data_IF_656750804717
#
_entry.id   IF_656750804717
#
_cell.length_a   1.000
_cell.length_b   1.000
_cell.length_c   1.000
_cell.angle_alpha   90.00
_cell.angle_beta   90.00
_cell.angle_gamma   90.00
#
_symmetry.space_group_name_H-M   'P 1'
#
loop_
_entity.id
_entity.type
_entity.pdbx_description
1 polymer ?
#
# COMPACT_ATOMS: atom_id res chain seq x y z
N UNK A 1 -0.95 -8.03 -32.33
CA UNK A 1 0.47 -8.09 -31.37
C UNK A 1 1.00 -6.99 -30.36
N UNK A 2 0.66 -5.96 -31.02
CA UNK A 2 0.95 -4.29 -30.30
C UNK A 2 0.05 -3.38 -29.77
N UNK A 3 -1.24 -3.96 -29.95
CA UNK A 3 -2.76 -3.00 -29.39
C UNK A 3 -2.92 -3.39 -28.08
N UNK A 4 -2.74 -4.40 -27.46
CA UNK A 4 -2.98 -5.09 -25.83
C UNK A 4 -2.40 -4.70 -24.86
N UNK A 5 -1.54 -3.90 -25.35
CA UNK A 5 -0.23 -4.01 -24.01
C UNK A 5 -0.45 -2.51 -23.56
N UNK A 6 -1.73 -2.10 -23.73
CA UNK A 6 -2.26 -0.44 -23.35
C UNK A 6 -2.68 -0.27 -22.18
N UNK A 7 -3.10 -0.98 -21.27
CA UNK A 7 -3.55 -0.50 -20.10
C UNK A 7 -3.42 -0.76 -18.40
N UNK A 8 -2.83 -1.58 -18.68
CA UNK A 8 -2.02 -2.45 -17.23
C UNK A 8 -0.53 -1.98 -17.57
N UNK A 9 -0.06 -1.87 -18.56
CA UNK A 9 1.29 -2.18 -19.08
C UNK A 9 2.46 -0.82 -18.57
N UNK A 10 3.10 -1.18 -17.35
CA UNK A 10 4.12 0.10 -16.22
C UNK A 10 5.34 -0.12 -17.77
N UNK A 11 4.87 -0.07 -18.36
CA UNK A 11 6.34 -0.12 -19.68
C UNK A 11 6.43 1.15 -19.69
N UNK A 12 7.89 1.75 -18.87
CA UNK A 12 9.02 2.44 -18.78
C UNK A 12 9.65 2.53 -20.52
N UNK A 13 9.36 3.08 -21.26
CA UNK A 13 10.49 2.73 -22.50
C UNK A 13 11.74 2.95 -22.17
N UNK A 14 12.76 2.05 -21.42
CA UNK A 14 14.37 2.45 -21.43
C UNK A 14 15.14 2.95 -22.37
N UNK A 15 14.94 4.12 -22.51
CA UNK A 15 16.16 4.15 -23.80
C UNK A 15 17.27 3.71 -23.30
N UNK A 16 18.08 2.38 -23.93
CA UNK A 16 19.28 2.17 -23.75
C UNK A 16 20.01 3.49 -23.98
N UNK A 17 20.67 3.79 -23.03
CA UNK A 17 21.95 4.96 -23.23
C UNK A 17 22.81 4.16 -24.12
N UNK A 18 22.76 4.22 -25.52
CA UNK A 18 23.91 3.35 -26.13
C UNK A 18 25.22 4.32 -26.19
N UNK A 19 26.24 3.67 -25.12
CA UNK A 19 27.28 4.50 -25.41
C UNK A 19 28.13 3.78 -26.50
N UNK A 20 28.46 5.05 -27.48
CA UNK A 20 29.07 4.72 -28.48
C UNK A 20 30.23 4.40 -28.46
N UNK A 21 31.00 3.54 -28.06
CA UNK A 21 32.36 3.66 -27.90
C UNK A 21 33.06 3.58 -29.45
N UNK A 22 33.50 4.86 -29.72
CA UNK A 22 34.31 5.25 -30.86
C UNK A 22 35.53 4.54 -30.10
N UNK A 23 36.00 3.38 -30.92
CA UNK A 23 37.68 3.32 -30.22
C UNK A 23 38.34 4.10 -31.45
N UNK A 24 39.13 4.69 -30.35
CA UNK A 24 40.44 5.71 -31.42
C UNK A 24 41.36 5.04 -30.25
N UNK A 25 42.28 3.74 -31.45
CA UNK A 25 43.59 3.47 -30.72
C UNK A 25 44.35 4.99 -29.98
N UNK A 26 44.29 5.51 -28.99
CA UNK A 26 45.54 6.34 -28.58
C UNK A 26 46.57 5.23 -27.71
N UNK A 27 48.32 5.75 -28.20
CA UNK A 27 49.30 5.08 -27.38
C UNK A 27 49.21 4.94 -26.12
N UNK A 28 49.05 3.91 -24.88
CA UNK A 28 49.44 3.87 -23.61
C UNK A 28 50.58 4.16 -23.36
N UNK A 29 50.92 5.63 -22.59
CA UNK A 29 52.02 5.64 -21.98
C UNK A 29 51.26 5.29 -20.42
N UNK A 30 52.24 4.72 -20.02
CA UNK A 30 52.19 3.76 -18.76
C UNK A 30 52.76 5.25 -17.81
N UNK A 31 51.94 6.04 -16.92
CA UNK A 31 52.30 6.86 -15.90
C UNK A 31 51.23 5.72 -14.51
N UNK A 32 52.26 5.68 -13.72
CA UNK A 32 51.90 4.98 -12.89
C UNK A 32 51.09 5.90 -11.75
N UNK A 33 49.87 5.91 -11.76
CA UNK A 33 49.19 7.13 -11.12
C UNK A 33 48.19 6.23 -9.63
N UNK A 34 48.68 6.25 -8.68
CA UNK A 34 48.78 5.42 -7.15
C UNK A 34 46.63 5.89 -6.86
N UNK A 35 45.98 5.43 -7.37
CA UNK A 35 44.92 5.02 -7.06
C UNK A 35 44.41 5.15 -5.73
N UNK A 36 44.92 5.90 -4.73
CA UNK A 36 44.00 5.84 -3.10
C UNK A 36 42.67 5.48 -3.55
N UNK A 37 42.19 4.24 -3.25
CA UNK A 37 40.79 4.21 -3.03
C UNK A 37 41.16 5.28 -1.79
N UNK A 38 40.34 5.96 -1.30
CA UNK A 38 39.83 6.29 -0.41
C UNK A 38 38.29 6.17 -0.15
N UNK A 39 38.61 4.51 0.48
CA UNK A 39 37.52 3.77 1.63
C UNK A 39 37.37 4.74 2.39
N UNK A 40 36.32 5.77 2.58
CA UNK A 40 35.78 6.92 3.70
C UNK A 40 35.29 6.02 4.75
N UNK A 41 35.90 5.31 5.60
CA UNK A 41 35.09 4.16 6.93
C UNK A 41 33.90 4.90 7.37
N UNK A 42 32.57 4.55 7.02
CA UNK A 42 31.82 4.63 7.62
C UNK A 42 31.84 6.06 8.85
N UNK A 43 31.12 7.15 8.95
CA UNK A 43 30.95 7.97 10.36
C UNK A 43 30.80 7.11 11.33
N UNK A 44 31.96 6.93 12.59
CA UNK A 44 31.04 6.15 13.69
C UNK A 44 30.83 7.37 14.77
N UNK A 45 29.97 7.87 15.61
CA UNK A 45 29.99 8.62 16.37
C UNK A 45 30.66 8.29 17.68
N UNK A 46 31.33 8.57 18.34
CA UNK A 46 32.32 8.72 19.64
C UNK A 46 31.58 8.81 20.69
N UNK A 47 30.93 9.63 20.65
CA UNK A 47 30.24 10.32 22.24
C UNK A 47 28.88 10.56 21.54
N UNK A 48 27.43 10.41 22.47
CA UNK A 48 26.13 10.28 22.70
C UNK A 48 25.63 11.81 22.04
N UNK A 49 26.18 12.57 21.93
CA UNK A 49 26.13 14.18 22.02
C UNK A 49 27.05 14.35 20.27
N UNK A 50 26.95 13.60 19.34
CA UNK A 50 27.47 14.16 17.98
C UNK A 50 26.24 13.83 17.34
N UNK A 51 26.32 14.85 16.75
CA UNK A 51 24.99 15.28 15.13
C UNK A 51 25.00 14.51 13.97
N UNK A 52 24.60 13.40 14.02
CA UNK A 52 24.92 12.72 12.37
C UNK A 52 24.26 13.17 11.55
N UNK A 53 22.98 13.62 11.76
CA UNK A 53 22.18 14.27 10.87
C UNK A 53 21.13 15.23 11.50
N UNK A 54 20.95 16.50 10.90
CA UNK A 54 19.35 17.65 11.23
C UNK A 54 18.33 17.31 10.50
N UNK A 55 17.72 16.85 11.07
CA UNK A 55 15.85 16.85 10.37
C UNK A 55 15.70 18.58 9.68
N UNK A 56 15.24 18.04 8.90
CA UNK A 56 14.49 19.47 8.07
C UNK A 56 13.84 20.39 9.13
N UNK A 57 13.16 21.61 9.14
CA UNK A 57 12.55 22.19 9.50
C UNK A 57 11.13 21.72 9.34
N UNK A 58 10.32 21.32 10.37
CA UNK A 58 8.60 20.41 10.43
C UNK A 58 8.82 19.30 9.90
N UNK A 59 10.11 18.48 10.35
CA UNK A 59 10.20 17.36 10.99
C UNK A 59 9.39 17.11 11.88
N UNK A 60 8.14 16.05 12.29
CA UNK A 60 7.84 15.93 13.40
C UNK A 60 9.26 16.11 14.70
N UNK A 61 9.14 16.75 15.51
CA UNK A 61 10.01 16.68 16.66
C UNK A 61 10.17 15.98 16.91
N UNK A 62 11.24 15.10 17.10
CA UNK A 62 11.36 13.68 17.62
C UNK A 62 11.41 14.40 19.26
N UNK A 63 9.44 13.80 19.53
CA UNK A 63 9.52 14.02 21.26
C UNK A 63 10.52 13.40 21.64
N UNK A 64 11.66 14.06 22.62
CA UNK A 64 12.42 13.50 23.23
C UNK A 64 12.27 12.37 23.95
N UNK A 65 12.97 11.39 23.78
CA UNK A 65 12.92 9.83 23.94
C UNK A 65 12.88 10.10 25.62
N UNK A 66 12.92 11.13 26.13
CA UNK A 66 12.11 11.55 27.67
C UNK A 66 10.71 11.08 27.67
N UNK A 67 9.62 11.30 26.78
CA UNK A 67 8.68 10.70 26.80
C UNK A 67 8.46 9.25 26.53
N UNK A 68 9.10 8.64 26.03
CA UNK A 68 9.37 7.33 26.01
C UNK A 68 10.55 6.48 26.71
N UNK A 69 10.63 7.29 27.61
CA UNK A 69 10.79 6.37 29.30
C UNK A 69 10.06 4.68 29.61
N UNK A 70 10.77 3.78 28.51
CA UNK A 70 10.15 2.43 28.43
C UNK A 70 9.80 2.02 29.70
N UNK A 71 10.44 2.36 30.85
CA UNK A 71 10.32 2.01 32.67
C UNK A 71 9.04 2.77 33.36
N UNK A 72 8.08 3.43 32.92
CA UNK A 72 7.09 4.13 33.46
C UNK A 72 5.53 3.76 32.97
N UNK A 73 4.96 2.74 33.45
CA UNK A 73 3.50 1.97 33.34
C UNK A 73 2.51 3.69 33.45
N UNK A 74 2.50 4.23 32.13
CA UNK A 74 1.28 5.38 32.70
C UNK A 74 -0.10 5.16 32.96
N UNK A 75 -1.37 5.84 33.21
CA UNK A 75 -2.37 5.26 33.11
C UNK A 75 -2.86 4.89 31.76
N UNK A 76 -3.87 3.98 31.29
CA UNK A 76 -4.64 3.70 29.98
C UNK A 76 -4.97 4.75 29.52
N UNK A 77 -5.76 5.47 30.40
CA UNK A 77 -6.65 6.44 30.27
C UNK A 77 -5.76 7.71 29.06
N UNK A 78 -4.24 8.08 29.80
CA UNK A 78 -3.21 8.70 29.12
C UNK A 78 -2.58 8.33 27.97
N UNK A 79 -2.39 7.02 27.74
CA UNK A 79 -1.65 6.63 26.62
C UNK A 79 -2.44 5.89 25.36
N UNK A 80 -3.90 5.72 25.48
CA UNK A 80 -4.63 5.54 24.72
C UNK A 80 -5.35 6.32 23.63
N UNK A 81 -5.40 7.90 24.19
CA UNK A 81 -5.52 8.75 23.18
C UNK A 81 -4.00 8.90 21.84
N UNK A 82 -3.18 8.78 22.86
CA UNK A 82 -2.06 9.32 22.19
C UNK A 82 -1.27 8.25 20.98
N UNK A 83 -1.65 6.96 21.33
CA UNK A 83 -1.63 5.41 20.19
C UNK A 83 -2.68 5.83 19.30
N UNK A 84 -4.16 6.25 19.28
CA UNK A 84 -4.88 6.52 18.56
C UNK A 84 -4.43 7.56 17.75
N UNK A 85 -3.99 8.59 17.94
CA UNK A 85 -3.10 10.01 16.98
C UNK A 85 -1.97 9.76 16.46
N UNK A 86 -1.27 8.60 17.14
CA UNK A 86 0.10 7.68 16.27
C UNK A 86 -0.70 6.96 15.09
N UNK A 87 -2.14 6.17 15.18
CA UNK A 87 -2.41 5.38 14.51
C UNK A 87 -2.99 6.12 13.41
N UNK A 88 -3.84 7.20 13.86
CA UNK A 88 -4.56 8.32 12.50
C UNK A 88 -3.67 8.90 12.06
N UNK A 89 -2.44 9.13 12.52
CA UNK A 89 -1.57 9.91 11.66
C UNK A 89 -0.77 9.02 10.71
N UNK A 90 -0.28 7.80 11.29
CA UNK A 90 0.42 6.75 10.22
C UNK A 90 -0.58 6.53 9.06
N UNK A 91 -1.93 6.04 9.22
CA UNK A 91 -2.65 5.90 8.68
C UNK A 91 -2.66 6.92 7.16
N UNK A 92 -3.23 8.57 7.61
CA UNK A 92 -3.14 9.82 7.38
C UNK A 92 -2.02 10.15 6.61
N UNK A 93 -1.28 10.37 6.80
CA UNK A 93 0.40 10.20 6.19
C UNK A 93 1.12 9.15 6.02
N UNK A 94 0.68 8.14 6.02
CA UNK A 94 1.63 6.85 5.01
C UNK A 94 2.86 6.71 6.19
N UNK A 95 3.23 7.38 7.32
CA UNK A 95 4.40 7.27 8.16
C UNK A 95 4.28 6.05 8.82
N UNK A 96 5.25 5.21 8.87
CA UNK A 96 5.60 4.15 8.96
C UNK A 96 6.10 4.58 10.55
N UNK A 97 7.05 5.72 10.87
CA UNK A 97 7.92 5.73 12.26
C UNK A 97 6.16 6.09 13.26
N UNK A 98 5.51 6.34 13.27
CA UNK A 98 4.41 7.14 13.70
C UNK A 98 3.83 5.62 14.36
N UNK A 99 3.79 4.39 13.65
CA UNK A 99 3.25 2.92 14.08
C UNK A 99 4.53 2.60 15.12
N UNK A 100 5.50 2.52 15.01
CA UNK A 100 6.66 2.15 15.58
C UNK A 100 6.66 3.09 17.03
N UNK A 101 6.47 4.27 17.41
CA UNK A 101 5.75 5.07 18.24
C UNK A 101 4.45 4.67 18.71
N UNK A 102 3.36 4.13 18.31
CA UNK A 102 2.50 3.59 18.72
C UNK A 102 3.07 1.86 19.65
N UNK A 103 3.77 1.35 19.04
CA UNK A 103 3.97 -0.04 19.30
C UNK A 103 4.63 0.44 20.95
N UNK A 104 5.52 1.11 20.92
CA UNK A 104 6.49 1.37 21.96
C UNK A 104 5.81 1.89 23.25
N UNK A 105 5.10 2.74 22.97
CA UNK A 105 4.16 3.56 23.77
C UNK A 105 3.19 2.19 24.69
N UNK A 106 2.37 0.78 23.53
CA UNK A 106 2.09 0.10 24.30
C UNK A 106 2.94 -0.87 24.86
N UNK A 107 4.17 -0.97 24.52
CA UNK A 107 4.96 -2.08 25.23
C UNK A 107 4.82 -2.80 26.56
N UNK A 108 4.75 -1.85 27.31
CA UNK A 108 4.44 -1.94 28.82
C UNK A 108 3.32 -2.50 29.36
N UNK A 109 2.22 -2.45 28.52
CA UNK A 109 1.00 -3.42 28.54
C UNK A 109 1.08 -4.78 27.81
N UNK A 110 2.28 -5.27 27.05
CA UNK A 110 1.90 -6.37 26.59
C UNK A 110 1.63 -7.86 27.21
N UNK A 111 1.33 -7.95 28.05
CA UNK A 111 0.70 -8.82 29.18
C UNK A 111 -0.51 -8.94 29.58
N UNK A 112 -1.23 -7.29 29.48
CA UNK A 112 -2.65 -7.04 29.42
C UNK A 112 -3.70 -7.19 28.57
N UNK A 113 -4.35 -8.35 28.71
CA UNK A 113 -5.45 -9.10 28.18
C UNK A 113 -6.33 -8.34 28.20
N UNK A 114 -6.65 -7.15 28.76
CA UNK A 114 -8.16 -5.86 28.37
C UNK A 114 -8.98 -5.95 27.58
N UNK A 115 -9.70 -6.47 26.91
CA UNK A 115 -10.21 -6.09 25.42
C UNK A 115 -9.67 -4.36 24.16
N UNK A 116 -9.68 -3.69 25.46
CA UNK A 116 -9.29 -2.29 25.23
C UNK A 116 -7.82 -2.55 24.37
N UNK A 117 -6.62 -3.04 25.36
CA UNK A 117 -5.04 -3.21 25.38
C UNK A 117 -5.53 -3.92 23.97
N UNK A 118 -6.05 -5.07 23.76
CA UNK A 118 -6.14 -6.24 22.57
C UNK A 118 -6.12 -5.26 21.33
N UNK A 119 -7.36 -4.56 21.40
CA UNK A 119 -7.91 -3.87 20.40
C UNK A 119 -6.45 -2.56 19.52
N UNK A 120 -5.88 -2.56 20.72
CA UNK A 120 -4.65 -1.20 20.32
C UNK A 120 -3.43 -2.48 19.62
N UNK A 121 -3.61 -3.46 20.18
CA UNK A 121 -2.42 -4.43 19.56
C UNK A 121 -2.87 -5.02 18.16
N UNK A 122 -4.10 -5.48 18.50
CA UNK A 122 -4.74 -5.94 16.45
C UNK A 122 -4.75 -4.70 15.83
N UNK A 123 -5.41 -3.46 15.98
CA UNK A 123 -4.78 -2.48 15.23
C UNK A 123 -3.21 -1.84 14.68
N UNK A 124 -2.39 -1.84 15.83
CA UNK A 124 -0.89 -1.54 15.42
C UNK A 124 -0.52 -3.23 14.46
N UNK A 125 -0.98 -3.96 15.19
CA UNK A 125 -0.56 -5.55 14.25
C UNK A 125 -1.04 -5.14 12.35
N UNK A 126 -2.39 -4.85 12.59
CA UNK A 126 -3.15 -4.97 10.80
C UNK A 126 -2.16 -3.65 10.21
N UNK A 127 -1.76 -2.53 10.58
CA UNK A 127 -1.02 -1.08 10.55
C UNK A 127 0.53 -1.94 9.36
N UNK A 128 0.73 -2.94 10.80
CA UNK A 128 2.29 -3.61 10.29
C UNK A 128 2.36 -4.77 9.33
N UNK A 129 1.07 -5.15 8.54
CA UNK A 129 0.65 -6.07 7.89
C UNK A 129 0.91 -7.61 8.28
N UNK A 130 1.16 -7.51 9.90
CA UNK A 130 0.87 -8.86 10.53
C UNK A 130 -0.80 -9.28 11.25
N UNK A 131 -0.88 -9.77 10.12
CA UNK A 131 -2.54 -9.65 10.47
C UNK A 131 -2.96 -11.16 11.15
N UNK A 132 -2.06 -12.22 10.77
CA UNK A 132 -2.83 -13.58 11.47
C UNK A 132 -2.86 -12.73 13.30
N UNK A 133 -1.56 -12.28 14.15
CA UNK A 133 -1.37 -11.60 15.01
C UNK A 133 -2.36 -10.51 15.26
N UNK A 134 -3.27 -9.51 14.41
CA UNK A 134 -4.44 -9.27 14.80
C UNK A 134 -5.61 -9.84 14.75
N UNK A 135 -5.75 -10.80 13.37
CA UNK A 135 -6.83 -11.87 13.86
C UNK A 135 -6.85 -12.34 15.58
N UNK A 136 -5.80 -13.32 15.59
CA UNK A 136 -5.56 -13.78 17.17
C UNK A 136 -5.97 -12.72 18.36
N UNK A 137 -5.88 -11.50 18.46
CA UNK A 137 -6.09 -10.61 19.11
C UNK A 137 -7.60 -10.99 18.84
N UNK A 138 -8.08 -10.02 17.73
CA UNK A 138 -9.98 -9.64 17.44
C UNK A 138 -10.23 -10.93 18.05
N UNK A 139 -10.02 -11.88 17.82
CA UNK A 139 -10.90 -13.27 17.77
C UNK A 139 -10.93 -13.54 19.51
N UNK A 140 -10.11 -13.34 19.92
CA UNK A 140 -10.49 -13.17 21.14
C UNK A 140 -10.80 -11.86 22.36
N UNK A 141 -10.61 -10.93 21.41
CA UNK A 141 -11.59 -9.98 21.63
C UNK A 141 -13.60 -10.37 22.15
N UNK A 142 -13.94 -11.08 20.77
CA UNK A 142 -15.19 -12.19 20.34
C UNK A 142 -15.70 -12.61 21.17
N UNK A 143 -14.36 -13.53 21.57
CA UNK A 143 -14.97 -14.88 22.82
C UNK A 143 -15.14 -14.03 23.93
N UNK A 144 -15.20 -13.21 24.59
CA UNK A 144 -14.87 -12.36 25.63
C UNK A 144 -16.33 -11.65 25.53
N UNK A 145 -16.65 -10.74 24.45
CA UNK A 145 -17.62 -9.55 23.86
C UNK A 145 -18.58 -10.10 22.65
N UNK A 146 -19.01 -10.80 22.88
CA UNK A 146 -19.85 -11.70 21.77
C UNK A 146 -20.51 -10.22 20.34
N UNK A 147 -20.67 -10.35 19.53
CA UNK A 147 -20.85 -9.18 18.46
C UNK A 147 -19.82 -7.63 18.80
N UNK A 148 -19.45 -7.87 19.38
CA UNK A 148 -18.13 -6.35 19.22
C UNK A 148 -18.01 -5.72 18.09
N UNK A 149 -18.67 -4.36 17.91
CA UNK A 149 -18.82 -4.38 16.39
C UNK A 149 -16.97 -3.69 15.74
N UNK A 150 -16.35 -3.33 16.38
CA UNK A 150 -15.11 -2.59 15.98
C UNK A 150 -14.17 -3.97 15.93
N UNK A 151 -14.34 -4.77 16.50
CA UNK A 151 -13.52 -6.13 16.39
C UNK A 151 -14.35 -6.93 15.06
N UNK A 152 -15.82 -6.86 14.97
CA UNK A 152 -16.10 -7.59 13.78
C UNK A 152 -16.28 -6.69 12.42
N UNK A 153 -15.85 -5.21 12.47
CA UNK A 153 -15.55 -4.71 11.32
C UNK A 153 -14.22 -4.69 11.04
N UNK A 154 -12.94 -5.08 11.92
CA UNK A 154 -11.61 -4.85 11.87
C UNK A 154 -11.34 -6.03 11.42
N UNK A 155 -11.72 -7.26 12.06
CA UNK A 155 -11.63 -8.68 11.66
C UNK A 155 -12.12 -8.87 9.97
N UNK A 156 -13.19 -8.25 9.54
CA UNK A 156 -13.83 -8.50 8.42
C UNK A 156 -12.78 -7.49 6.94
N UNK A 157 -12.26 -6.48 7.88
CA UNK A 157 -11.38 -5.85 6.48
C UNK A 157 -10.03 -7.21 6.76
N UNK A 158 -9.60 -7.36 7.38
CA UNK A 158 -8.20 -7.77 7.48
C UNK A 158 -8.77 -9.25 6.57
N UNK A 159 -9.88 -10.14 7.15
CA UNK A 159 -10.41 -11.66 6.13
C UNK A 159 -10.71 -11.18 4.70
N UNK A 160 -10.99 -9.27 4.38
CA UNK A 160 -10.58 -8.92 3.03
C UNK A 160 -9.76 -9.05 2.32
N UNK A 161 -8.65 -8.35 2.62
CA UNK A 161 -7.49 -7.91 2.44
C UNK A 161 -6.73 -9.67 2.65
N UNK A 162 -7.28 -10.36 2.93
CA UNK A 162 -6.27 -11.71 3.10
C UNK A 162 -7.13 -12.63 2.02
N UNK A 163 -7.92 -12.24 1.15
CA UNK A 163 -8.98 -12.88 -0.06
C UNK A 163 -9.67 -13.71 0.87
N UNK A 164 -10.11 -13.88 2.00
CA UNK A 164 -10.88 -15.02 2.91
C UNK A 164 -12.75 -14.02 3.12
N UNK A 165 -13.10 -14.07 1.96
CA UNK A 165 -14.39 -13.16 1.96
C UNK A 165 -16.06 -13.99 2.54
N UNK A 166 -15.96 -15.05 2.59
CA UNK A 166 -16.74 -15.42 3.46
C UNK A 166 -16.89 -15.56 4.69
N UNK A 167 -15.33 -15.13 5.46
CA UNK A 167 -14.93 -14.96 6.40
C UNK A 167 -15.20 -13.83 7.05
N UNK A 168 -15.11 -12.61 5.63
CA UNK A 168 -15.60 -11.19 5.90
C UNK A 168 -16.47 -11.11 5.84
N UNK A 169 -17.52 -11.85 5.23
CA UNK A 169 -19.20 -11.74 5.08
C UNK A 169 -19.58 -12.12 6.91
N UNK A 170 -18.97 -13.12 7.08
CA UNK A 170 -19.49 -13.38 8.57
C UNK A 170 -19.58 -12.53 9.63
N UNK A 171 -18.26 -11.78 9.67
CA UNK A 171 -18.00 -10.74 10.71
C UNK A 171 -19.56 -9.66 10.18
N UNK A 172 -19.00 -9.12 8.84
CA UNK A 172 -20.12 -7.82 8.60
C UNK A 172 -21.65 -8.20 8.92
N UNK A 173 -22.27 -9.73 8.65
CA UNK A 173 -23.35 -10.08 9.37
C UNK A 173 -23.48 -10.26 10.86
N UNK A 174 -21.97 -10.10 11.28
CA UNK A 174 -22.21 -10.09 12.99
C UNK A 174 -22.76 -9.23 13.67
N UNK A 175 -22.58 -8.14 12.78
CA UNK A 175 -22.76 -6.30 13.32
C UNK A 175 -24.25 -6.36 13.39
N UNK A 176 -24.65 -5.98 14.89
CA UNK A 176 -26.48 -6.33 14.96
C UNK A 176 -26.76 -5.37 15.69
N UNK A 177 -26.26 -3.80 15.85
CA UNK A 177 -26.28 -3.04 16.28
C UNK A 177 -27.18 -2.00 15.38
N UNK A 178 -28.56 -1.62 15.60
CA UNK A 178 -28.99 -0.97 14.80
C UNK A 178 -28.34 0.91 14.34
N UNK A 179 -27.74 0.72 15.28
CA UNK A 179 -26.37 2.32 15.19
C UNK A 179 -25.83 1.86 14.23
N UNK A 180 -25.28 1.33 14.06
CA UNK A 180 -24.61 0.51 13.07
C UNK A 180 -24.50 -0.05 11.72
N UNK A 181 -26.25 0.25 11.17
CA UNK A 181 -26.45 -0.51 9.81
C UNK A 181 -25.77 0.17 8.92
N UNK A 182 -25.71 1.31 8.73
CA UNK A 182 -25.14 2.32 7.60
C UNK A 182 -23.39 1.07 7.16
N UNK A 183 -22.54 1.10 8.35
CA UNK A 183 -21.29 0.29 8.91
C UNK A 183 -21.21 -1.19 7.74
N UNK A 184 -22.55 -1.62 8.36
CA UNK A 184 -22.91 -3.16 8.18
C UNK A 184 -22.65 -3.21 6.72
N UNK A 185 -23.78 -2.04 6.22
CA UNK A 185 -24.35 -2.16 4.46
C UNK A 185 -22.45 -2.10 4.07
N UNK A 186 -21.31 -1.04 4.87
CA UNK A 186 -20.72 -0.46 3.40
C UNK A 186 -19.73 -1.92 3.61
N UNK A 187 -19.57 -2.37 4.85
CA UNK A 187 -19.01 -3.81 4.78
C UNK A 187 -19.34 -4.67 3.76
N UNK A 188 -20.48 -4.67 3.74
CA UNK A 188 -21.35 -6.55 3.15
C UNK A 188 -21.22 -5.46 1.77
N UNK A 189 -21.35 -4.68 1.18
CA UNK A 189 -21.21 -3.91 -0.06
C UNK A 189 -19.73 -4.25 -0.31
N UNK A 190 -18.66 -3.65 0.20
CA UNK A 190 -16.95 -4.33 0.19
C UNK A 190 -16.79 -5.64 -0.21
N UNK A 191 -17.61 -6.78 0.94
CA UNK A 191 -17.71 -7.95 0.30
C UNK A 191 -17.61 -8.54 -1.39
N UNK A 192 -18.69 -8.02 -1.18
CA UNK A 192 -19.70 -8.05 -2.39
C UNK A 192 -19.12 -7.25 -3.78
N UNK A 193 -18.16 -6.62 -4.24
CA UNK A 193 -17.78 -5.86 -4.57
C UNK A 193 -16.59 -7.09 -5.20
N UNK A 194 -16.19 -7.79 -3.89
CA UNK A 194 -14.40 -8.52 -4.79
C UNK A 194 -15.48 -10.23 -4.97
N UNK A 195 -16.65 -10.21 -4.93
CA UNK A 195 -17.63 -11.71 -4.74
C UNK A 195 -18.29 -11.57 -6.08
N UNK A 196 -18.52 -11.35 -7.47
CA UNK A 196 -19.51 -11.55 -8.27
C UNK A 196 -20.31 -10.40 -8.17
N UNK A 197 -20.32 -9.47 -7.24
CA UNK A 197 -21.63 -8.62 -7.51
C UNK A 197 -20.98 -6.89 -7.38
N UNK A 198 -19.86 -6.84 -8.37
CA UNK A 198 -19.34 -5.17 -8.26
C UNK A 198 -20.29 -3.94 -8.91
N UNK A 199 -20.74 -4.76 -9.89
CA UNK A 199 -22.29 -3.47 -10.31
C UNK A 199 -23.14 -3.03 -8.98
N UNK A 200 -23.84 -4.13 -8.24
CA UNK A 200 -24.76 -4.18 -7.29
C UNK A 200 -23.91 -3.44 -6.07
N UNK A 201 -22.74 -3.48 -5.51
CA UNK A 201 -21.96 -2.85 -4.98
C UNK A 201 -21.86 -1.57 -5.06
N UNK A 202 -21.56 -1.13 -6.49
CA UNK A 202 -21.44 0.23 -7.11
C UNK A 202 -22.79 1.16 -6.68
N UNK A 203 -23.75 0.52 -6.94
CA UNK A 203 -25.42 1.19 -6.87
C UNK A 203 -25.54 1.05 -5.14
N UNK A 204 -25.36 0.27 -4.14
CA UNK A 204 -25.50 0.18 -3.21
C UNK A 204 -24.50 1.40 -2.20
N UNK A 205 -23.33 1.49 -2.96
CA UNK A 205 -22.62 2.49 -2.10
C UNK A 205 -22.62 3.93 -3.02
N UNK A 206 -23.05 4.00 -3.99
CA UNK A 206 -23.79 5.05 -4.26
C UNK A 206 -24.82 5.88 -3.39
N UNK A 207 -26.12 4.97 -3.14
CA UNK A 207 -27.21 5.69 -2.63
C UNK A 207 -26.50 6.02 -1.01
N UNK A 208 -25.65 4.99 0.22
CA UNK A 208 -25.04 5.37 0.93
C UNK A 208 -24.57 6.66 0.77
N UNK A 209 -23.59 6.87 -0.31
CA UNK A 209 -23.02 7.64 0.00
C UNK A 209 -23.42 9.40 -0.19
N UNK A 210 -25.13 8.91 -1.12
CA UNK A 210 -25.94 10.35 -1.20
C UNK A 210 -26.87 10.76 0.09
N UNK A 211 -26.99 9.37 0.62
CA UNK A 211 -27.93 9.71 2.04
C UNK A 211 -27.24 10.65 2.98
N UNK A 212 -27.32 11.14 3.86
CA UNK A 212 -27.15 11.48 5.01
C UNK A 212 -26.94 10.57 6.19
N UNK A 213 -26.18 9.67 6.68
CA UNK A 213 -26.04 8.15 7.04
C UNK A 213 -25.15 8.63 8.44
N UNK A 214 -25.12 9.70 8.91
CA UNK A 214 -24.22 9.64 10.18
C UNK A 214 -22.86 9.89 10.38
N UNK A 215 -22.30 9.18 9.33
CA UNK A 215 -20.84 8.81 9.16
C UNK A 215 -20.00 9.75 10.16
N UNK A 216 -18.88 9.99 10.10
CA UNK A 216 -17.64 10.57 10.43
C UNK A 216 -16.81 10.95 9.36
N UNK A 217 -15.89 11.80 9.21
CA UNK A 217 -15.49 12.03 8.16
C UNK A 217 -14.12 10.95 8.02
N UNK A 218 -13.54 9.82 8.70
CA UNK A 218 -12.75 8.91 8.17
C UNK A 218 -13.42 7.70 7.70
N UNK A 219 -15.17 7.72 8.22
CA UNK A 219 -15.87 6.45 8.06
C UNK A 219 -16.38 7.06 6.53
N UNK A 220 -16.83 8.34 5.70
CA UNK A 220 -17.23 9.01 4.52
C UNK A 220 -15.75 8.40 4.05
N UNK A 221 -14.53 8.62 4.11
CA UNK A 221 -13.58 8.56 3.60
C UNK A 221 -12.94 7.05 3.05
N UNK A 222 -13.14 5.75 3.93
CA UNK A 222 -13.58 4.75 3.67
C UNK A 222 -14.23 3.71 2.73
N UNK A 223 -15.76 4.52 2.59
CA UNK A 223 -16.68 4.41 1.62
C UNK A 223 -16.06 4.59 0.53
N UNK A 224 -15.66 6.11 -0.02
CA UNK A 224 -15.37 6.76 -0.80
C UNK A 224 -14.23 5.91 -1.19
N UNK A 225 -13.35 5.62 -0.46
CA UNK A 225 -11.92 4.48 -0.98
C UNK A 225 -12.65 3.25 -1.70
N UNK A 226 -13.37 2.68 -0.88
CA UNK A 226 -14.03 1.52 -1.48
C UNK A 226 -14.79 1.76 -3.37
N UNK A 227 -15.70 2.90 -3.05
CA UNK A 227 -16.11 3.60 -4.59
C UNK A 227 -15.03 3.92 -5.36
N UNK A 228 -13.63 4.42 -4.91
CA UNK A 228 -13.02 4.43 -5.95
C UNK A 228 -12.41 3.53 -6.77
N UNK A 229 -12.19 1.96 -5.76
CA UNK A 229 -11.83 0.81 -6.48
C UNK A 229 -12.98 0.52 -7.17
N UNK A 230 -13.92 0.36 -6.87
CA UNK A 230 -14.92 0.27 -7.76
C UNK A 230 -15.01 0.64 -9.12
N UNK A 231 -14.79 1.98 -9.57
CA UNK A 231 -14.88 3.03 -10.30
C UNK A 231 -13.23 2.68 -11.13
N UNK A 232 -12.40 2.13 -10.55
CA UNK A 232 -11.12 2.12 -11.09
C UNK A 232 -11.33 0.69 -12.20
N UNK A 233 -11.97 -0.49 -11.46
CA UNK A 233 -12.38 -2.26 -11.75
C UNK A 233 -13.47 -2.06 -12.80
N UNK A 234 -14.74 -1.21 -12.68
CA UNK A 234 -15.24 -0.89 -14.12
C UNK A 234 -14.93 -0.39 -15.01
N UNK A 235 -13.97 1.03 -14.80
CA UNK A 235 -13.79 2.10 -15.79
C UNK A 235 -15.05 3.23 -15.93
N UNK A 236 -15.22 3.10 -14.82
CA UNK A 236 -16.36 4.16 -14.69
C UNK A 236 -16.11 5.94 -14.30
N UNK A 237 -15.60 6.60 -15.27
CA UNK A 237 -15.43 8.19 -15.36
C UNK A 237 -16.47 8.61 -14.44
N UNK A 238 -17.68 8.05 -14.46
CA UNK A 238 -18.73 9.37 -13.93
C UNK A 238 -18.59 8.74 -12.38
N UNK A 239 -18.80 7.71 -12.01
CA UNK A 239 -18.34 7.29 -10.41
C UNK A 239 -17.12 7.60 -10.05
N UNK A 240 -15.93 7.76 -11.14
CA UNK A 240 -14.44 8.17 -10.85
C UNK A 240 -14.81 9.70 -9.73
N UNK A 241 -15.59 10.73 -10.84
CA UNK A 241 -15.44 11.97 -10.87
C UNK A 241 -16.14 12.32 -9.62
N UNK A 242 -17.82 12.18 -9.33
CA UNK A 242 -18.18 11.86 -8.34
C UNK A 242 -17.67 11.62 -7.22
N UNK A 243 -16.65 10.21 -6.96
CA UNK A 243 -16.08 10.00 -5.73
C UNK A 243 -14.59 10.90 -5.55
N UNK A 244 -13.69 11.23 -6.53
CA UNK A 244 -12.95 12.28 -6.30
C UNK A 244 -13.01 14.13 -5.67
N UNK A 245 -14.59 14.37 -6.57
CA UNK A 245 -15.30 15.45 -6.15
C UNK A 245 -15.45 15.26 -4.32
N UNK A 246 -15.77 14.47 -3.84
CA UNK A 246 -16.26 14.01 -2.37
C UNK A 246 -15.08 13.56 -1.21
N UNK A 247 -14.11 12.90 -1.59
CA UNK A 247 -12.59 12.21 -0.94
C UNK A 247 -11.64 13.62 -0.54
N UNK A 248 -11.01 12.76 0.36
CA UNK A 248 -10.19 14.42 0.96
C UNK A 248 -8.99 14.37 -0.11
N UNK A 249 -8.17 15.54 0.53
CA UNK A 249 -7.02 15.63 -0.94
C UNK A 249 -5.71 15.82 -0.68
N UNK A 250 -5.50 15.46 0.82
CA UNK A 250 -4.37 15.36 1.88
C UNK A 250 -3.98 14.16 2.25
N UNK A 251 -4.73 13.38 2.50
CA UNK A 251 -4.12 11.77 2.96
C UNK A 251 -3.54 11.05 1.77
N UNK A 252 -2.55 9.93 2.48
CA UNK A 252 -1.67 8.84 1.60
C UNK A 252 -3.07 7.94 0.91
N UNK A 253 -4.07 7.55 1.37
CA UNK A 253 -4.88 6.61 0.86
C UNK A 253 -5.60 7.16 -0.30
N UNK A 254 -6.48 8.72 0.28
CA UNK A 254 -6.74 9.28 -1.01
C UNK A 254 -6.17 10.07 -2.30
N UNK A 255 -5.20 10.27 -1.54
CA UNK A 255 -4.24 10.47 -3.01
C UNK A 255 -3.86 9.32 -3.81
N UNK A 256 -3.29 8.08 -2.79
CA UNK A 256 -3.22 6.92 -3.98
C UNK A 256 -4.37 6.28 -4.72
N UNK A 257 -5.32 6.27 -4.30
CA UNK A 257 -6.41 6.23 -5.05
C UNK A 257 -6.81 6.74 -6.29
N UNK A 258 -6.67 8.10 -6.15
CA UNK A 258 -6.62 9.32 -7.22
C UNK A 258 -5.55 8.81 -7.52
N UNK A 259 -4.32 8.92 -7.68
CA UNK A 259 -3.09 8.49 -8.32
C UNK A 259 -3.32 7.17 -9.30
N UNK A 260 -3.64 6.04 -8.42
CA UNK A 260 -4.17 4.90 -9.51
C UNK A 260 -5.00 5.23 -10.20
N UNK A 261 -6.38 6.25 -9.79
CA UNK A 261 -7.38 5.73 -11.19
C UNK A 261 -6.49 6.63 -12.40
N UNK A 262 -5.55 8.37 -12.04
CA UNK A 262 -4.97 8.98 -12.94
C UNK A 262 -4.05 7.96 -13.90
N UNK A 263 -2.98 7.42 -13.28
CA UNK A 263 -2.11 6.30 -14.13
C UNK A 263 -2.76 5.30 -14.39
N UNK A 264 -3.76 4.92 -14.65
CA UNK A 264 -4.31 3.78 -15.26
C UNK A 264 -5.49 4.38 -16.56
N UNK A 265 -5.49 5.97 -16.48
CA UNK A 265 -5.88 6.24 -17.63
C UNK A 265 -4.26 7.23 -18.33
N UNK A 266 -3.56 6.67 -18.10
CA UNK A 266 -2.67 7.42 -18.77
C UNK A 266 -2.40 9.10 -18.24
N UNK A 267 -2.98 9.68 -17.38
CA UNK A 267 -2.92 10.79 -17.23
C UNK A 267 -1.76 11.25 -16.34
N UNK A 268 -0.60 11.51 -16.82
CA UNK A 268 0.80 11.27 -16.41
C UNK A 268 1.12 12.91 -15.90
N UNK A 269 0.70 13.59 -16.77
CA UNK A 269 0.98 14.97 -16.06
C UNK A 269 -0.11 15.37 -14.85
N UNK A 270 -1.47 14.94 -14.83
CA UNK A 270 -1.99 15.38 -13.54
C UNK A 270 -1.63 14.40 -12.55
N UNK A 271 -1.14 13.00 -12.83
CA UNK A 271 -0.52 12.59 -11.80
C UNK A 271 0.72 12.83 -11.40
N UNK A 272 1.71 13.37 -12.40
CA UNK A 272 2.80 14.13 -11.07
C UNK A 272 2.70 15.66 -10.26
N UNK A 273 1.46 15.87 -11.18
CA UNK A 273 0.54 17.38 -10.09
C UNK A 273 0.44 17.16 -9.15
N UNK A 274 -0.54 16.23 -8.77
CA UNK A 274 -0.96 15.82 -7.18
C UNK A 274 -0.15 15.00 -6.74
N UNK A 275 1.32 14.65 -7.23
CA UNK A 275 2.38 13.80 -5.90
C UNK A 275 3.60 14.90 -5.79
N UNK A 276 3.72 16.45 -6.71
CA UNK A 276 5.02 16.80 -6.99
C UNK A 276 5.17 16.59 -4.95
N UNK A 277 4.54 17.47 -4.16
CA UNK A 277 4.70 17.31 -2.83
C UNK A 277 5.22 16.27 -1.60
N UNK A 278 4.47 15.12 -2.37
CA UNK A 278 4.73 14.22 -1.52
C UNK A 278 5.82 13.08 -1.18
N UNK A 279 7.02 13.53 -1.62
CA UNK A 279 8.07 12.52 -1.76
C UNK A 279 8.45 12.26 -0.28
N UNK A 280 8.29 12.69 0.62
CA UNK A 280 8.52 12.25 1.77
C UNK A 280 7.24 10.76 1.87
N UNK A 281 6.22 10.49 1.28
CA UNK A 281 5.73 9.38 1.27
C UNK A 281 6.47 7.90 0.29
N UNK A 282 6.28 6.36 0.38
CA UNK A 282 7.02 6.23 -0.22
C UNK A 282 6.21 5.56 -1.65
N UNK A 283 5.14 5.17 -0.76
CA UNK A 283 3.84 4.72 -1.86
C UNK A 283 3.19 5.94 -2.79
N UNK A 284 3.51 7.50 -2.82
CA UNK A 284 3.43 8.25 -3.41
C UNK A 284 4.42 8.52 -4.20
N UNK A 285 5.92 8.63 -3.79
CA UNK A 285 7.02 9.09 -4.41
C UNK A 285 6.59 7.41 -5.54
N UNK A 286 6.37 6.81 -5.27
CA UNK A 286 6.85 5.33 -6.27
C UNK A 286 5.75 5.81 -7.56
N UNK A 287 4.45 5.99 -7.25
CA UNK A 287 3.11 6.88 -8.26
C UNK A 287 4.10 8.12 -9.02
N UNK A 288 4.52 8.93 -8.26
CA UNK A 288 4.98 10.23 -8.61
C UNK A 288 6.02 9.40 -9.67
N UNK A 289 7.02 9.02 -9.29
CA UNK A 289 8.32 8.63 -10.62
C UNK A 289 7.83 7.68 -11.94
N UNK A 290 6.86 6.77 -11.37
CA UNK A 290 5.80 5.99 -11.96
C UNK A 290 5.57 7.06 -13.20
N UNK A 291 4.74 8.16 -13.23
CA UNK A 291 3.93 9.54 -13.92
C UNK A 291 5.60 10.35 -14.39
N UNK A 292 6.47 10.30 -13.49
CA UNK A 292 7.75 11.29 -14.18
C UNK A 292 8.48 10.44 -15.56
N UNK A 293 9.05 8.95 -15.40
CA UNK A 293 9.40 8.56 -16.37
C UNK A 293 8.42 7.85 -17.54
N UNK A 294 7.08 8.30 -17.75
CA UNK A 294 6.01 8.16 -19.02
C UNK A 294 6.15 9.66 -19.95
N UNK A 295 6.44 10.57 -18.30
CA UNK A 295 6.48 12.49 -19.31
C UNK A 295 7.98 12.39 -19.69
N UNK A 296 8.80 11.39 -19.78
CA UNK A 296 10.61 12.19 -19.54
C UNK A 296 10.76 13.13 -18.98
N UNK A 297 10.03 13.68 -17.84
CA UNK A 297 10.03 14.56 -17.08
C UNK A 297 11.92 14.97 -16.49
N UNK A 298 12.61 15.71 -16.57
CA UNK A 298 13.91 16.64 -16.34
C UNK A 298 13.66 16.05 -14.67
N UNK A 299 12.98 15.64 -13.73
CA UNK A 299 13.30 15.14 -12.53
C UNK A 299 13.40 13.66 -12.68
N UNK A 300 12.77 13.31 -13.34
CA UNK A 300 12.82 11.66 -13.26
C UNK A 300 14.06 10.92 -12.52
N UNK A 301 14.75 11.54 -13.05
CA UNK A 301 16.16 10.59 -12.96
C UNK A 301 16.11 10.95 -10.92
N UNK A 302 16.36 12.01 -10.75
CA UNK A 302 16.24 12.56 -9.13
C UNK A 302 15.51 11.68 -8.01
N UNK A 303 14.29 11.72 -8.77
CA UNK A 303 13.35 11.04 -8.13
C UNK A 303 13.41 9.72 -8.03
N UNK A 304 13.68 8.86 -9.02
CA UNK A 304 13.96 7.68 -9.20
C UNK A 304 15.34 6.83 -8.51
N UNK A 305 16.08 7.99 -8.04
CA UNK A 305 17.22 7.80 -7.26
C UNK A 305 17.33 7.59 -5.78
N UNK A 306 16.27 8.57 -5.73
CA UNK A 306 15.65 8.70 -4.56
C UNK A 306 14.52 7.65 -4.03
N UNK A 307 13.66 7.16 -4.92
CA UNK A 307 13.09 5.97 -4.48
C UNK A 307 13.87 4.93 -4.53
N UNK A 308 14.99 4.52 -5.46
CA UNK A 308 15.73 3.07 -5.82
C UNK A 308 17.09 3.36 -4.07
N UNK A 309 17.10 4.65 -3.44
CA UNK A 309 17.80 4.01 -2.05
C UNK A 309 16.84 3.60 -0.63
N UNK A 310 16.05 3.99 -1.04
CA UNK A 310 14.80 3.80 -0.12
C UNK A 310 14.44 2.66 0.14
N UNK A 311 13.99 1.70 -1.63
CA UNK A 311 13.99 0.57 -1.65
C UNK A 311 14.83 -0.28 -1.20
N UNK A 312 16.27 -0.18 -1.47
CA UNK A 312 17.57 -0.34 -1.01
C UNK A 312 17.93 -0.95 0.76
N UNK A 313 17.20 0.77 1.35
CA UNK A 313 17.27 0.52 3.12
C UNK A 313 16.18 -0.87 3.17
N UNK A 314 14.97 -0.81 2.43
CA UNK A 314 14.21 -2.26 2.80
C UNK A 314 14.46 -3.21 2.50
N UNK A 315 15.55 -3.58 1.52
CA UNK A 315 16.07 -4.48 1.11
C UNK A 315 17.38 -5.18 2.01
N UNK A 316 17.83 -4.12 2.59
CA UNK A 316 18.83 -4.49 3.28
C UNK A 316 18.82 -4.87 4.60
N UNK A 317 17.81 -4.25 5.46
CA UNK A 317 16.83 -4.45 6.80
C UNK A 317 15.78 -6.06 6.86
N UNK A 318 15.44 -6.56 5.53
CA UNK A 318 14.68 -7.57 5.20
C UNK A 318 13.33 -7.15 5.42
N UNK A 319 12.96 -5.62 4.96
CA UNK A 319 11.70 -5.45 5.29
C UNK A 319 10.81 -6.42 4.85
N UNK A 320 9.50 -6.95 5.01
CA UNK A 320 8.01 -7.61 4.18
C UNK A 320 6.82 -7.05 4.45
N UNK A 321 7.02 -5.97 4.47
CA UNK A 321 5.42 -4.79 4.44
C UNK A 321 5.31 -4.49 3.72
N UNK A 322 6.31 -3.85 2.59
CA UNK A 322 6.28 -2.98 1.55
C UNK A 322 6.38 -3.65 0.27
N UNK A 323 6.01 -5.33 0.07
CA UNK A 323 6.31 -6.27 -0.95
C UNK A 323 5.69 -5.55 -2.12
N UNK A 324 4.43 -5.07 -2.11
CA UNK A 324 3.59 -5.05 -3.15
C UNK A 324 4.59 -3.45 -3.86
N UNK A 325 4.43 -2.59 -3.07
CA UNK A 325 5.52 -1.72 -3.21
C UNK A 325 6.87 -1.98 -4.13
N UNK A 326 7.46 -2.83 -3.36
CA UNK A 326 9.16 -3.27 -3.89
C UNK A 326 8.41 -4.32 -5.75
N UNK A 327 7.65 -4.95 -5.63
CA UNK A 327 7.15 -5.71 -7.03
C UNK A 327 6.69 -4.68 -8.10
N UNK A 328 6.17 -3.57 -7.74
CA UNK A 328 5.98 -2.51 -8.44
C UNK A 328 7.21 -1.72 -8.97
N UNK A 329 8.25 -1.33 -8.18
CA UNK A 329 9.77 -1.22 -8.27
C UNK A 329 9.86 -2.06 -9.37
N UNK A 330 10.30 -3.23 -9.09
CA UNK A 330 10.60 -4.03 -9.99
C UNK A 330 10.47 -4.13 -11.42
N UNK A 331 9.03 -3.91 -11.28
CA UNK A 331 8.43 -4.22 -12.54
C UNK A 331 8.87 -2.87 -13.23
N UNK A 332 8.89 -1.76 -12.75
CA UNK A 332 9.83 -0.95 -13.81
C UNK A 332 11.30 -0.52 -14.17
N UNK A 333 11.66 -0.82 -13.31
CA UNK A 333 13.09 -1.43 -13.64
C UNK A 333 13.61 -2.47 -14.36
N UNK A 334 12.54 -3.44 -14.94
CA UNK A 334 12.32 -4.37 -15.64
C UNK A 334 13.38 -5.56 -15.19
N UNK A 335 13.45 -6.44 -13.83
CA UNK A 335 13.81 -7.63 -13.48
C UNK A 335 11.97 -8.45 -13.24
N UNK A 336 12.16 -9.04 -14.60
CA UNK A 336 10.74 -9.63 -14.48
C UNK A 336 10.58 -10.77 -13.03
N UNK A 337 11.59 -11.52 -13.09
CA UNK A 337 11.92 -12.81 -12.17
C UNK A 337 12.28 -12.55 -10.89
N UNK A 338 12.38 -11.13 -10.20
CA UNK A 338 12.36 -10.48 -8.98
C UNK A 338 10.95 -9.71 -8.72
N UNK A 339 10.15 -9.27 -9.59
CA UNK A 339 9.32 -8.56 -9.28
C UNK A 339 8.06 -9.73 -9.33
N UNK A 340 8.49 -10.81 -10.24
CA UNK A 340 7.30 -12.27 -9.92
C UNK A 340 7.19 -12.78 -8.57
N UNK A 341 8.46 -12.67 -7.59
CA UNK A 341 9.25 -13.38 -6.54
C UNK A 341 8.33 -12.44 -5.21
N UNK A 342 8.85 -11.26 -5.56
CA UNK A 342 8.01 -10.23 -4.61
C UNK A 342 6.56 -9.94 -4.53
N UNK A 343 5.95 -10.75 -5.74
CA UNK A 343 4.38 -10.30 -5.84
C UNK A 343 3.48 -12.01 -5.01
N UNK A 344 4.53 -12.92 -5.28
CA UNK A 344 4.36 -14.36 -4.60
C UNK A 344 3.95 -14.44 -3.53
N UNK A 345 5.40 -13.64 -2.94
CA UNK A 345 5.19 -12.95 -1.52
C UNK A 345 4.05 -12.29 -1.05
N UNK A 346 3.91 -11.48 -1.64
CA UNK A 346 2.61 -10.28 -1.35
C UNK A 346 1.93 -11.13 -1.11
N UNK A 347 1.28 -11.91 -2.29
CA UNK A 347 -0.10 -12.59 -2.36
C UNK A 347 -0.27 -13.74 -1.17
N UNK A 348 0.72 -14.08 -0.36
CA UNK A 348 0.67 -15.14 1.12
C UNK A 348 0.10 -13.83 1.83
N UNK A 349 0.22 -13.06 2.14
CA UNK A 349 -0.42 -12.13 3.11
C UNK A 349 -1.79 -11.41 2.72
N UNK A 350 -1.71 -10.86 1.25
CA UNK A 350 -2.71 -9.91 1.07
C UNK A 350 -3.26 -9.98 -0.78
N UNK A 351 -4.81 -9.50 -1.28
CA UNK A 351 -5.09 -9.63 -2.77
C UNK A 351 -5.48 -9.63 -2.77
N UNK A 352 -5.81 -7.43 -2.16
CA UNK A 352 -6.45 -6.70 -2.57
C UNK A 352 -6.24 -6.44 -4.45
N UNK A 353 -7.15 -5.87 -4.71
CA UNK A 353 -7.14 -5.33 -5.96
C UNK A 353 -5.65 -5.04 -6.53
N UNK A 354 -4.92 -3.88 -6.20
CA UNK A 354 -3.78 -4.10 -6.73
C UNK A 354 -2.63 -5.42 -6.36
N UNK A 355 -2.97 -5.99 -5.33
CA UNK A 355 -2.07 -7.13 -5.51
C UNK A 355 -2.27 -8.29 -6.93
N UNK A 356 -3.48 -8.12 -6.64
CA UNK A 356 -3.92 -9.13 -8.28
C UNK A 356 -3.54 -8.48 -9.28
N UNK A 357 -3.55 -6.77 -9.75
CA UNK A 357 -2.86 -6.45 -11.04
C UNK A 357 -1.42 -6.59 -10.74
N UNK A 358 -0.98 -6.15 -9.90
CA UNK A 358 0.73 -6.04 -9.83
C UNK A 358 1.40 -7.76 -9.99
N UNK A 359 1.10 -8.73 -9.23
CA UNK A 359 0.99 -10.10 -9.41
C UNK A 359 0.70 -10.56 -10.91
N UNK A 360 -0.75 -9.76 -11.30
CA UNK A 360 -0.78 -10.76 -12.91
C UNK A 360 0.38 -9.80 -13.96
N UNK A 361 0.75 -9.07 -13.87
CA UNK A 361 1.53 -8.19 -14.90
C UNK A 361 2.95 -8.86 -14.39
N UNK A 362 3.69 -9.19 -13.39
CA UNK A 362 4.57 -9.65 -12.70
C UNK A 362 4.90 -11.06 -13.51
N UNK A 363 3.53 -12.02 -13.59
CA UNK A 363 3.58 -13.07 -14.20
C UNK A 363 3.78 -13.19 -15.99
N UNK A 364 3.04 -12.25 -16.46
CA UNK A 364 3.30 -11.91 -18.04
C UNK A 364 4.30 -11.59 -18.13
N UNK A 365 5.31 -10.86 -17.78
CA UNK A 365 6.86 -10.18 -17.82
C UNK A 365 7.73 -11.24 -17.59
N UNK A 366 7.23 -12.21 -16.71
CA UNK A 366 8.10 -13.08 -16.54
C UNK A 366 7.54 -14.58 -17.12
N UNK A 367 6.58 -14.46 -18.15
CA UNK A 367 5.96 -15.33 -19.07
C UNK A 367 5.60 -16.97 -18.01
N UNK A 368 5.35 -16.83 -17.02
CA UNK A 368 4.66 -17.54 -15.84
C UNK A 368 3.50 -18.70 -15.88
N UNK A 369 3.14 -19.04 -17.05
CA UNK A 369 1.90 -19.58 -17.29
C UNK A 369 1.49 -20.27 -15.79
N UNK A 370 2.34 -20.95 -14.47
CA UNK A 370 1.60 -21.95 -13.68
C UNK A 370 1.04 -20.38 -12.65
N UNK A 371 1.60 -19.35 -12.80
CA UNK A 371 1.20 -18.17 -11.89
C UNK A 371 -0.46 -17.78 -12.50
N UNK A 372 0.05 -17.50 -13.76
CA UNK A 372 -1.76 -16.95 -14.73
C UNK A 372 -2.49 -17.89 -14.39
N UNK A 373 -2.42 -19.26 -14.59
CA UNK A 373 -3.19 -19.97 -14.24
C UNK A 373 -4.28 -19.94 -12.89
N UNK A 374 -2.74 -20.14 -11.67
CA UNK A 374 -3.43 -19.74 -10.55
C UNK A 374 -4.06 -18.53 -10.21
N UNK A 375 -3.43 -17.14 -10.67
CA UNK A 375 -4.73 -15.60 -10.78
C UNK A 375 -5.78 -16.02 -11.22
N UNK A 376 -5.84 -16.89 -12.67
CA UNK A 376 -7.41 -17.37 -13.33
C UNK A 376 -7.75 -18.32 -12.10
N UNK A 377 -7.66 -19.21 -11.46
CA UNK A 377 -8.04 -19.98 -10.75
C UNK A 377 -8.97 -19.00 -9.19
N UNK A 378 -8.37 -18.73 -8.99
CA UNK A 378 -8.14 -17.93 -7.81
C UNK A 378 -9.49 -16.71 -8.30
N UNK A 379 -9.64 -16.46 -9.11
CA UNK A 379 -10.54 -15.42 -10.00
C UNK A 379 -11.62 -16.03 -10.08
N UNK A 380 -11.54 -17.33 -10.56
CA UNK A 380 -13.21 -18.12 -10.85
C UNK A 380 -13.74 -18.67 -9.52
N UNK A 381 -12.95 -19.20 -8.56
CA UNK A 381 -12.97 -19.50 -7.11
C UNK A 381 -13.86 -18.70 -6.45
N UNK A 382 -13.34 -17.04 -6.34
CA UNK A 382 -13.62 -16.49 -5.57
C UNK A 382 -14.91 -15.35 -6.38
N UNK A 383 -14.97 -15.51 -7.50
CA UNK A 383 -15.68 -14.31 -8.04
C UNK A 383 -15.28 -13.37 -8.16
N UNK A 384 -14.21 -12.81 -8.15
CA UNK A 384 -13.59 -11.49 -8.02
C UNK A 384 -13.66 -10.76 -9.89
N UNK A 385 -14.12 -9.68 -9.48
CA UNK A 385 -14.56 -8.99 -11.14
C UNK A 385 -13.18 -7.73 -10.89
N UNK A 386 -12.80 -8.11 -12.32
CA UNK A 386 -11.78 -6.55 -13.04
C UNK A 386 -12.14 -6.73 -14.48
N UNK A 387 -12.93 -6.40 -15.12
CA UNK A 387 -13.26 -7.07 -16.99
C UNK A 387 -12.31 -6.89 -17.45
N UNK A 388 -11.46 -5.50 -17.87
CA UNK A 388 -9.99 -5.30 -18.17
C UNK A 388 -8.89 -6.44 -18.01
N UNK A 389 -8.54 -6.61 -15.93
CA UNK A 389 -7.48 -7.19 -15.98
C UNK A 389 -7.65 -8.94 -16.42
N UNK A 390 -9.11 -9.41 -16.44
CA UNK A 390 -9.38 -10.79 -16.52
C UNK A 390 -8.94 -11.11 -18.28
N UNK A 391 -9.58 -10.20 -19.11
CA UNK A 391 -9.40 -10.07 -20.24
C UNK A 391 -8.31 -10.25 -20.87
N UNK A 392 -7.20 -9.50 -20.13
CA UNK A 392 -5.39 -9.50 -20.59
C UNK A 392 -4.79 -10.72 -20.26
N UNK A 393 -5.25 -11.46 -18.50
CA UNK A 393 -5.05 -12.15 -17.96
C UNK A 393 -5.51 -13.66 -19.22
N UNK A 394 -6.44 -14.16 -19.79
CA UNK A 394 -7.16 -15.12 -20.54
C UNK A 394 -6.19 -15.19 -21.54
N UNK A 395 -5.85 -13.92 -22.44
CA UNK A 395 -5.40 -13.72 -23.93
C UNK A 395 -3.54 -13.86 -23.27
N UNK A 396 -2.87 -13.39 -21.94
CA UNK A 396 -1.62 -14.31 -22.11
C UNK A 396 -1.36 -15.77 -21.60
N UNK A 397 -2.77 -16.55 -21.21
CA UNK A 397 -2.88 -17.82 -20.78
C UNK A 397 -2.44 -18.33 -22.09
N UNK A 398 -3.52 -18.02 -22.91
CA UNK A 398 -3.57 -18.31 -24.74
C UNK A 398 -2.46 -18.13 -25.72
N UNK A 399 -1.71 -17.26 -25.42
CA UNK A 399 -0.83 -16.85 -25.73
C UNK A 399 0.50 -17.66 -25.33
N UNK A 400 0.34 -19.03 -24.18
CA UNK A 400 1.41 -19.98 -23.74
C UNK A 400 2.09 -18.69 -22.43
N UNK A 401 2.07 -17.99 -21.73
CA UNK A 401 3.19 -17.64 -20.99
C UNK A 401 3.43 -15.84 -21.47
#
# INVERSE_FOLDING_TARGET
>A
MRQIESRLDWKVPLQRVAIKTTIRAVAISFILGIFTFSDAAPYRPISDTDVIDTLPVGSPTFQTRQLLNKSVKQPFSVIEPQISALMSRAYSQGDPRSIGQAEALLEPYRRDNSPQVMMLRANIAQANHRFDDARQELQAILKKIPNQPDSLLMLSSIDLVQGRFDEARKGCDGIRDMSLMILRFACLAQVDNMTGKLVSSRDTLTQLSQTNNGLNAEQQRWLNLIRADIALRLNDPVLAKSVFEQIDIDTAPSLTARADWLLAHRAWAQTRQLLLNHKDNDALLLRLVMSELQLKHPDAQADFKLLSERINVWNERGETAHQREQAMYALMVNPPRKALDLARSNWQKQRETADVVVYTNAAIRARSLPDLKLIDAWIKQTGFEYPHLTQVLAQSIKAGG
#
